data_IF_029134499268
#
_entry.id   IF_029134499268
#
_cell.length_a   1.000
_cell.length_b   1.000
_cell.length_c   1.000
_cell.angle_alpha   90.00
_cell.angle_beta   90.00
_cell.angle_gamma   90.00
#
_symmetry.space_group_name_H-M   'P 1'
#
loop_
_entity.id
_entity.type
_entity.pdbx_description
1 polymer ?
#
# COMPACT_ATOMS: atom_id res chain seq x y z
N UNK A 1 25.45 -18.55 1.42
CA UNK A 1 24.27 -19.38 2.04
C UNK A 1 22.89 -18.69 2.40
N UNK A 2 21.69 -18.80 1.27
CA UNK A 2 20.88 -18.04 1.40
C UNK A 2 20.02 -18.27 2.73
N UNK A 3 20.02 -17.37 3.86
CA UNK A 3 19.42 -17.47 5.69
C UNK A 3 17.97 -17.67 4.91
N UNK A 4 17.68 -18.67 5.49
CA UNK A 4 16.49 -19.00 5.52
C UNK A 4 15.31 -18.24 6.62
N UNK A 5 14.10 -17.58 6.46
CA UNK A 5 13.44 -17.14 7.51
C UNK A 5 12.53 -18.05 8.03
N UNK A 6 12.83 -18.25 9.29
CA UNK A 6 11.64 -18.84 10.18
C UNK A 6 10.53 -18.26 10.22
N UNK A 7 9.31 -18.70 9.54
CA UNK A 7 8.19 -18.16 9.52
C UNK A 7 7.24 -18.76 10.60
N UNK A 8 7.62 -19.73 11.33
CA UNK A 8 7.18 -20.11 12.46
C UNK A 8 7.39 -19.61 13.85
N UNK A 9 8.45 -19.38 13.96
CA UNK A 9 8.88 -18.10 14.97
C UNK A 9 8.18 -16.94 15.06
N UNK A 10 8.12 -16.35 13.63
CA UNK A 10 7.31 -14.82 13.23
C UNK A 10 5.97 -14.93 13.52
N UNK A 11 5.43 -16.45 13.58
CA UNK A 11 4.00 -16.37 13.77
C UNK A 11 3.52 -16.51 15.56
N UNK A 12 4.53 -16.82 16.22
CA UNK A 12 4.51 -17.00 18.02
C UNK A 12 4.14 -15.55 18.73
N UNK A 13 4.81 -14.22 17.34
CA UNK A 13 4.70 -12.84 17.61
C UNK A 13 2.94 -12.41 17.88
N UNK A 14 3.24 -11.61 18.71
CA UNK A 14 2.08 -10.86 18.37
C UNK A 14 1.48 -10.00 17.72
N UNK A 15 0.05 -9.60 17.63
CA UNK A 15 -0.09 -8.32 16.15
C UNK A 15 0.69 -7.41 16.23
N UNK A 16 0.67 -6.97 17.52
CA UNK A 16 1.56 -5.81 17.85
C UNK A 16 2.96 -5.67 17.26
N UNK A 17 3.72 -6.79 17.51
CA UNK A 17 5.31 -7.38 17.39
C UNK A 17 5.19 -7.76 15.94
N UNK A 18 4.55 -8.28 14.97
CA UNK A 18 4.06 -8.28 14.32
C UNK A 18 4.37 -6.98 12.91
N UNK A 19 3.58 -6.33 13.34
CA UNK A 19 3.76 -4.67 12.73
C UNK A 19 4.67 -4.64 12.55
N UNK A 20 5.30 -3.94 13.79
CA UNK A 20 6.27 -3.48 14.17
C UNK A 20 7.64 -4.05 13.73
N UNK A 21 7.61 -5.48 13.50
CA UNK A 21 8.59 -6.09 12.71
C UNK A 21 8.06 -5.78 11.01
N UNK A 22 7.66 -5.90 10.51
CA UNK A 22 6.81 -5.40 9.18
C UNK A 22 7.42 -3.83 9.00
N UNK A 23 7.21 -3.20 9.78
CA UNK A 23 7.52 -1.67 9.94
C UNK A 23 8.63 -1.59 9.47
N UNK A 24 9.61 -2.45 10.19
CA UNK A 24 11.37 -2.03 10.05
C UNK A 24 12.09 -2.97 9.22
N UNK A 25 11.36 -3.48 8.56
CA UNK A 25 11.62 -4.54 7.45
C UNK A 25 11.62 -3.53 6.32
N UNK A 26 10.06 -2.76 6.72
CA UNK A 26 10.11 -2.18 5.19
C UNK A 26 10.92 -0.65 5.41
N UNK A 27 11.67 -0.11 6.49
CA UNK A 27 12.83 1.08 6.86
C UNK A 27 14.44 0.47 6.46
N UNK A 28 13.77 -0.46 5.60
CA UNK A 28 15.24 -1.26 5.63
C UNK A 28 15.32 -1.65 3.88
N UNK A 29 14.06 -1.53 3.34
CA UNK A 29 14.01 -1.27 1.57
C UNK A 29 13.92 0.38 1.53
N UNK A 30 15.34 0.55 1.38
CA UNK A 30 15.87 2.04 1.07
C UNK A 30 15.05 1.98 -0.64
N UNK A 31 14.91 3.96 -0.48
CA UNK A 31 14.40 4.18 -1.95
C UNK A 31 14.71 3.96 -3.37
N UNK A 32 16.29 3.78 -2.98
CA UNK A 32 17.13 3.21 -4.44
C UNK A 32 16.63 1.54 -4.72
N UNK A 33 16.37 0.89 -4.07
CA UNK A 33 15.54 -0.33 -5.11
C UNK A 33 14.37 -0.07 -5.76
N UNK A 34 14.73 0.63 -6.77
CA UNK A 34 14.00 1.43 -8.13
C UNK A 34 13.16 0.01 -8.47
N UNK A 35 12.09 -0.53 -7.70
CA UNK A 35 11.23 -1.09 -7.73
C UNK A 35 10.39 -0.84 -9.52
N UNK A 36 10.87 -1.70 -10.37
CA UNK A 36 9.99 -1.24 -11.96
C UNK A 36 8.50 -1.28 -12.03
N UNK A 37 8.06 -0.17 -11.79
CA UNK A 37 7.01 -0.44 -12.25
C UNK A 37 5.87 -0.24 -13.72
N UNK A 38 5.40 -1.04 -13.91
CA UNK A 38 4.78 -1.29 -15.25
C UNK A 38 4.15 -0.58 -15.86
N UNK A 39 4.56 -0.53 -17.41
CA UNK A 39 3.99 0.41 -18.37
C UNK A 39 2.85 0.75 -18.16
N UNK A 40 1.56 -0.49 -17.88
CA UNK A 40 0.64 -0.63 -17.80
C UNK A 40 -0.12 0.31 -16.35
N UNK A 41 0.51 -0.23 -14.96
CA UNK A 41 0.33 0.57 -14.19
C UNK A 41 0.59 2.28 -14.35
N UNK A 42 1.56 3.09 -14.89
CA UNK A 42 1.71 4.22 -15.00
C UNK A 42 0.81 4.80 -15.99
N UNK A 43 0.09 3.70 -17.21
CA UNK A 43 -0.32 4.16 -18.25
C UNK A 43 -1.70 4.35 -17.25
N UNK A 44 -2.35 3.67 -16.17
CA UNK A 44 -3.43 3.49 -15.66
C UNK A 44 -3.47 5.28 -14.46
N UNK A 45 -2.07 5.60 -14.26
CA UNK A 45 -2.12 6.17 -13.17
C UNK A 45 -2.32 7.85 -14.36
N UNK A 46 -2.12 8.06 -15.37
CA UNK A 46 -1.81 9.09 -16.74
C UNK A 46 -3.42 9.34 -16.81
N UNK A 47 -4.16 8.45 -17.07
CA UNK A 47 -6.04 8.25 -17.67
C UNK A 47 -6.32 8.61 -16.10
N UNK A 48 -5.97 8.09 -14.64
CA UNK A 48 -7.16 8.96 -13.92
C UNK A 48 -6.80 9.82 -14.19
N UNK A 49 -5.16 10.48 -13.91
CA UNK A 49 -5.06 11.97 -14.06
C UNK A 49 -5.87 12.91 -14.92
N UNK A 50 -5.94 12.63 -16.04
CA UNK A 50 -6.89 13.07 -16.78
C UNK A 50 -8.29 13.24 -16.71
N UNK A 51 -8.45 12.03 -16.48
CA UNK A 51 -10.52 12.08 -16.05
C UNK A 51 -10.84 12.83 -14.87
N UNK A 52 -9.70 12.96 -13.70
CA UNK A 52 -9.88 13.63 -12.77
C UNK A 52 -9.47 15.28 -13.01
N UNK A 53 -8.96 15.51 -13.98
CA UNK A 53 -8.54 17.13 -14.43
C UNK A 53 -9.90 17.98 -15.39
N UNK A 54 -10.32 16.72 -15.83
CA UNK A 54 -11.55 16.86 -17.10
C UNK A 54 -12.53 16.67 -16.18
N UNK A 55 -12.62 15.81 -15.05
CA UNK A 55 -14.00 16.04 -14.56
C UNK A 55 -13.32 16.25 -12.75
N UNK A 56 -13.04 17.24 -12.12
CA UNK A 56 -12.90 17.57 -10.65
C UNK A 56 -14.37 16.53 -9.76
N UNK A 57 -15.25 16.46 -10.36
CA UNK A 57 -16.04 15.74 -9.35
C UNK A 57 -16.09 14.44 -9.14
N UNK A 58 -15.66 13.78 -9.90
CA UNK A 58 -15.31 12.43 -10.07
C UNK A 58 -14.33 12.10 -8.91
N UNK A 59 -13.70 12.59 -7.99
CA UNK A 59 -12.78 12.49 -7.30
C UNK A 59 -13.63 12.80 -5.60
N UNK A 60 -12.76 12.37 -4.82
CA UNK A 60 -13.59 12.69 -3.37
C UNK A 60 -12.27 13.56 -2.18
N UNK A 61 -12.93 14.25 -1.92
CA UNK A 61 -12.28 14.50 -1.14
C UNK A 61 -11.57 13.78 0.00
N UNK A 62 -10.05 14.34 0.35
CA UNK A 62 -9.39 13.38 1.41
C UNK A 62 -9.75 12.94 2.67
N UNK A 63 -10.38 14.15 3.40
CA UNK A 63 -11.23 13.55 4.27
C UNK A 63 -12.35 12.53 4.50
N UNK A 64 -12.84 12.70 3.45
CA UNK A 64 -14.23 11.55 3.20
C UNK A 64 -14.20 10.21 2.66
N UNK A 65 -12.49 10.26 2.24
CA UNK A 65 -11.57 9.10 1.54
C UNK A 65 -11.11 7.61 3.04
N UNK A 66 -10.13 8.98 4.19
CA UNK A 66 -10.10 8.64 5.04
C UNK A 66 -11.04 8.08 6.09
N UNK A 67 -12.33 8.50 5.90
CA UNK A 67 -13.14 8.49 6.74
C UNK A 67 -14.01 6.87 6.18
N UNK A 68 -13.86 6.74 4.85
CA UNK A 68 -14.25 5.40 4.12
C UNK A 68 -13.71 4.62 4.74
N UNK A 69 -12.14 4.20 4.53
CA UNK A 69 -11.05 3.50 5.01
C UNK A 69 -11.24 3.51 6.23
N UNK A 70 -11.14 3.86 7.17
CA UNK A 70 -11.44 3.79 8.74
C UNK A 70 -12.80 3.47 9.31
N UNK A 71 -14.27 3.69 8.81
CA UNK A 71 -15.25 2.33 8.72
C UNK A 71 -15.27 1.19 8.49
N UNK A 72 -14.30 0.70 7.74
CA UNK A 72 -14.24 -0.73 7.42
C UNK A 72 -14.93 -1.27 6.65
N UNK A 73 -16.00 -0.12 5.94
CA UNK A 73 -17.39 -0.24 4.83
C UNK A 73 -16.27 -0.80 3.55
N UNK A 74 -14.52 -0.69 3.54
CA UNK A 74 -14.40 -0.77 1.73
C UNK A 74 -14.15 -2.70 1.81
N UNK A 75 -14.29 -3.49 2.68
CA UNK A 75 -14.71 -4.93 2.78
C UNK A 75 -16.10 -4.89 1.72
N UNK A 76 -16.28 -4.81 0.68
CA UNK A 76 -16.88 -5.18 -0.58
C UNK A 76 -17.28 -4.02 -1.78
N UNK A 77 -16.51 -4.82 -2.89
CA UNK A 77 -16.84 -4.70 -3.87
C UNK A 77 -15.59 -6.03 -4.54
#
# INVERSE_FOLDING_TARGET
MAQTIDIDAIRKLSTTERLALIARIWDTLAEDDDVPVSQGVLDEMDRRAAELDADPSSGIPYAEMMKRLRSKKWRAS
#
